data_IF_339851317067
#
_entry.id   IF_339851317067
#
_cell.length_a   1.000
_cell.length_b   1.000
_cell.length_c   1.000
_cell.angle_alpha   90.00
_cell.angle_beta   90.00
_cell.angle_gamma   90.00
#
_symmetry.space_group_name_H-M   'P 1'
#
loop_
_entity.id
_entity.type
_entity.pdbx_description
1 polymer ?
#
# COMPACT_ATOMS: atom_id res chain seq x y z
N UNK A 1 64.66 13.45 39.42
CA UNK A 1 63.24 12.32 39.44
C UNK A 1 62.22 13.19 39.81
N UNK A 2 61.24 13.33 38.73
CA UNK A 2 60.23 13.38 39.39
C UNK A 2 59.17 12.58 37.90
N UNK A 3 58.28 11.97 38.14
CA UNK A 3 57.53 11.31 36.84
C UNK A 3 56.14 12.07 36.62
N UNK A 4 55.68 12.84 35.97
CA UNK A 4 54.77 13.66 35.75
C UNK A 4 53.54 12.79 34.87
N UNK A 5 52.99 12.31 35.02
CA UNK A 5 51.80 11.31 34.31
C UNK A 5 50.39 12.06 33.76
N UNK A 6 50.49 13.21 32.75
CA UNK A 6 49.62 13.47 32.63
C UNK A 6 48.12 12.87 31.65
N UNK A 7 46.88 12.65 32.86
CA UNK A 7 46.03 12.20 32.43
C UNK A 7 45.06 12.74 31.05
N UNK A 8 45.36 12.27 29.88
CA UNK A 8 44.49 12.93 28.96
C UNK A 8 43.24 12.62 28.86
N UNK A 9 41.96 13.18 29.34
CA UNK A 9 40.43 13.17 29.35
C UNK A 9 40.46 12.71 27.57
N UNK A 10 39.92 11.96 27.30
CA UNK A 10 39.26 12.06 26.20
C UNK A 10 37.47 11.80 26.16
N UNK A 11 37.49 13.43 25.83
CA UNK A 11 35.97 13.54 25.81
C UNK A 11 35.40 13.16 24.19
N UNK A 12 34.20 12.12 24.53
CA UNK A 12 33.77 11.97 23.07
C UNK A 12 32.46 12.82 23.33
N UNK A 13 32.67 13.09 21.66
CA UNK A 13 31.69 14.17 21.08
C UNK A 13 30.44 13.10 21.02
N UNK A 14 29.19 12.89 20.95
CA UNK A 14 28.21 12.08 21.04
C UNK A 14 27.47 13.18 19.71
N UNK A 15 27.68 12.13 18.11
CA UNK A 15 27.24 12.72 17.05
C UNK A 15 25.64 12.75 17.37
N UNK A 16 24.92 13.79 17.47
CA UNK A 16 22.88 13.38 16.74
C UNK A 16 22.95 13.30 15.44
N UNK A 17 23.01 12.14 15.24
CA UNK A 17 22.15 12.10 13.74
C UNK A 17 20.65 12.87 14.00
N UNK A 18 20.44 13.85 13.42
CA UNK A 18 19.12 14.51 12.99
C UNK A 18 19.00 13.76 11.44
N UNK A 19 18.16 12.68 11.25
CA UNK A 19 17.36 12.42 10.28
C UNK A 19 16.50 13.15 9.10
N UNK A 20 17.48 13.75 8.45
CA UNK A 20 17.06 14.92 7.53
C UNK A 20 16.28 14.33 6.15
N UNK A 21 14.86 14.15 6.31
CA UNK A 21 14.41 13.79 4.83
C UNK A 21 14.07 14.52 3.99
N UNK A 22 15.19 14.56 2.85
CA UNK A 22 14.66 15.14 2.00
C UNK A 22 14.15 14.63 0.91
N UNK A 23 13.17 14.80 0.60
CA UNK A 23 12.03 14.72 -0.57
C UNK A 23 12.66 15.33 -1.62
N UNK A 24 13.10 14.30 -2.32
CA UNK A 24 14.15 14.50 -3.76
C UNK A 24 12.96 13.63 -4.56
N UNK A 25 12.25 14.17 -5.52
CA UNK A 25 11.99 13.62 -6.32
C UNK A 25 10.96 12.21 -6.64
N UNK A 26 9.94 12.09 -7.15
CA UNK A 26 9.10 11.23 -7.86
C UNK A 26 9.71 10.17 -8.66
N UNK A 27 9.82 8.85 -8.20
CA UNK A 27 10.09 8.21 -9.78
C UNK A 27 9.99 8.40 -11.69
N UNK A 28 10.89 8.92 -11.83
CA UNK A 28 11.15 9.53 -13.52
C UNK A 28 10.61 8.41 -14.36
N UNK A 29 10.77 7.24 -14.14
CA UNK A 29 10.27 6.08 -14.49
C UNK A 29 9.53 5.24 -14.06
N UNK A 30 7.51 5.42 -13.91
CA UNK A 30 7.24 4.58 -13.35
C UNK A 30 7.23 3.05 -14.09
N UNK A 31 6.96 1.87 -13.42
CA UNK A 31 6.69 0.75 -13.72
C UNK A 31 5.05 0.35 -14.08
N UNK A 32 4.85 0.31 -15.39
CA UNK A 32 3.73 -0.23 -16.55
C UNK A 32 2.93 -1.33 -15.84
N UNK A 33 2.17 -1.57 -15.40
CA UNK A 33 1.17 -2.15 -14.96
C UNK A 33 -0.10 -2.45 -15.04
N UNK A 34 -0.95 -3.55 -16.02
CA UNK A 34 -2.41 -3.33 -16.15
C UNK A 34 -2.81 -4.27 -14.92
N UNK A 35 -3.76 -3.33 -14.56
CA UNK A 35 -4.98 -4.16 -13.53
C UNK A 35 -6.01 -3.86 -13.66
N UNK A 36 -6.72 -5.61 -14.31
CA UNK A 36 -7.91 -5.75 -14.97
C UNK A 36 -8.96 -5.14 -13.49
N UNK A 37 -10.25 -4.97 -13.98
CA UNK A 37 -11.19 -5.17 -13.26
C UNK A 37 -11.55 -6.17 -12.66
N UNK A 38 -11.66 -6.73 -11.37
CA UNK A 38 -11.78 -8.15 -10.97
C UNK A 38 -13.35 -8.18 -11.27
N UNK A 39 -13.50 -9.45 -11.37
CA UNK A 39 -15.21 -9.82 -12.22
C UNK A 39 -15.99 -9.96 -11.21
N UNK A 40 -16.91 -9.39 -10.65
CA UNK A 40 -17.23 -9.97 -9.29
C UNK A 40 -18.88 -10.24 -9.95
N UNK A 41 -20.04 -11.16 -9.36
CA UNK A 41 -21.10 -11.50 -9.47
C UNK A 41 -22.13 -9.83 -8.71
N UNK A 42 -21.53 -9.07 -8.03
CA UNK A 42 -22.15 -8.06 -7.45
C UNK A 42 -21.20 -6.90 -7.97
N UNK A 43 -21.31 -6.10 -8.50
CA UNK A 43 -20.77 -4.80 -9.17
C UNK A 43 -20.66 -3.60 -7.70
N UNK A 44 -21.21 -3.67 -6.89
CA UNK A 44 -20.69 -2.79 -5.76
C UNK A 44 -19.47 -3.21 -4.88
N UNK A 45 -19.30 -4.29 -5.42
CA UNK A 45 -17.31 -4.44 -4.52
C UNK A 45 -16.56 -4.82 -5.59
N UNK A 46 -16.14 -4.06 -5.85
CA UNK A 46 -14.62 -3.74 -6.42
C UNK A 46 -13.22 -3.49 -5.91
N UNK A 47 -12.71 -4.71 -6.08
CA UNK A 47 -10.90 -3.70 -5.64
C UNK A 47 -10.12 -3.23 -6.26
N UNK A 48 -10.10 -3.67 -7.73
CA UNK A 48 -9.40 -2.79 -8.60
C UNK A 48 -9.24 -1.40 -8.95
N UNK A 49 -10.06 -0.92 -8.36
CA UNK A 49 -9.52 0.92 -8.55
C UNK A 49 -8.40 1.21 -7.05
N UNK A 50 -9.13 0.45 -5.87
CA UNK A 50 -8.28 0.82 -4.48
C UNK A 50 -6.87 0.13 -5.19
N UNK A 51 -6.48 -1.01 -5.60
CA UNK A 51 -5.18 -1.25 -5.87
C UNK A 51 -4.30 -0.43 -6.56
N UNK A 52 -5.53 -0.07 -8.00
CA UNK A 52 -4.97 0.92 -8.76
C UNK A 52 -4.30 2.65 -8.06
N UNK A 53 -5.12 2.74 -7.00
CA UNK A 53 -5.05 4.04 -5.92
C UNK A 53 -3.72 3.87 -5.55
N UNK A 54 -3.69 3.19 -4.65
CA UNK A 54 -2.18 2.67 -4.00
C UNK A 54 -1.48 2.48 -4.58
N UNK A 55 -1.04 2.01 -5.22
CA UNK A 55 0.45 1.64 -6.67
C UNK A 55 0.55 3.06 -7.15
N UNK A 56 -0.38 4.14 -7.69
CA UNK A 56 -0.29 5.18 -7.92
C UNK A 56 0.05 5.96 -7.29
N UNK A 57 0.05 5.73 -5.83
CA UNK A 57 0.38 6.61 -5.03
C UNK A 57 1.96 6.67 -4.44
N UNK A 58 2.13 5.30 -4.69
CA UNK A 58 3.35 4.87 -4.46
C UNK A 58 4.83 5.54 -5.17
N UNK A 59 4.30 6.51 -6.40
CA UNK A 59 4.79 6.66 -6.99
C UNK A 59 5.65 5.78 -8.11
N UNK A 60 5.99 4.58 -7.37
CA UNK A 60 6.41 3.81 -8.44
C UNK A 60 5.66 2.85 -9.97
N UNK A 61 4.81 3.07 -10.22
CA UNK A 61 3.48 2.48 -10.85
C UNK A 61 3.03 3.55 -11.76
N UNK A 62 2.37 2.94 -12.46
CA UNK A 62 2.08 3.82 -13.90
C UNK A 62 0.48 2.71 -14.60
N UNK A 63 -0.28 2.24 -13.90
CA UNK A 63 -1.25 1.40 -14.51
C UNK A 63 -2.17 1.99 -15.14
N UNK A 64 -2.10 1.17 -16.50
CA UNK A 64 -2.99 1.30 -17.24
C UNK A 64 -4.41 1.83 -17.39
N UNK A 65 -5.01 2.95 -17.78
CA UNK A 65 -6.64 3.22 -17.45
C UNK A 65 -7.40 1.92 -18.25
N UNK A 66 -8.54 1.56 -17.74
CA UNK A 66 -9.30 0.27 -17.90
C UNK A 66 -9.60 0.68 -19.29
N UNK A 67 -10.43 2.06 -19.94
CA UNK A 67 -10.41 2.27 -21.67
C UNK A 67 -9.61 1.76 -22.46
N UNK A 68 -8.23 1.48 -22.24
CA UNK A 68 -7.05 1.54 -23.01
C UNK A 68 -7.34 0.12 -22.98
N UNK A 69 -7.59 -1.08 -22.23
CA UNK A 69 -7.47 -2.20 -22.18
C UNK A 69 -8.01 -2.66 -23.83
N UNK A 70 -6.91 -4.43 -24.01
CA UNK A 70 -7.79 -4.74 -25.16
C UNK A 70 -8.72 -5.95 -24.42
N UNK A 71 -8.18 -6.45 -23.55
CA UNK A 71 -9.57 -7.82 -23.16
C UNK A 71 -9.63 -7.57 -21.50
N UNK A 72 -10.38 -7.78 -21.05
CA UNK A 72 -10.61 -8.26 -19.13
C UNK A 72 -10.60 -9.62 -18.57
N UNK A 73 -9.58 -10.23 -18.87
CA UNK A 73 -9.46 -11.70 -18.81
C UNK A 73 -9.05 -11.94 -16.84
N UNK A 74 -10.26 -12.94 -16.47
CA UNK A 74 -10.83 -12.96 -15.39
C UNK A 74 -9.80 -14.09 -14.77
N UNK A 75 -9.50 -15.01 -15.92
CA UNK A 75 -8.64 -16.50 -15.38
C UNK A 75 -7.24 -16.40 -15.67
N UNK A 76 -6.49 -17.38 -15.41
CA UNK A 76 -4.96 -17.46 -15.94
C UNK A 76 -5.36 -17.96 -17.50
N UNK A 77 -6.01 -18.49 -17.74
CA UNK A 77 -6.41 -19.39 -19.03
C UNK A 77 -6.69 -18.49 -20.14
N UNK A 78 -6.94 -17.41 -19.67
CA UNK A 78 -7.73 -16.16 -20.82
C UNK A 78 -6.77 -15.24 -21.40
N UNK A 79 -5.70 -15.40 -20.97
CA UNK A 79 -4.44 -14.49 -21.20
C UNK A 79 -3.77 -14.15 -21.91
N UNK A 80 -3.66 -13.54 -22.59
CA UNK A 80 -2.87 -13.34 -24.37
C UNK A 80 -1.84 -12.12 -23.70
N UNK A 81 -0.48 -12.49 -23.48
CA UNK A 81 0.25 -12.27 -23.23
C UNK A 81 0.85 -10.79 -23.96
N UNK A 82 0.46 -11.41 -25.82
CA UNK A 82 0.80 -10.21 -26.47
C UNK A 82 0.17 -9.32 -26.73
N UNK A 83 -0.88 -8.84 -26.26
CA UNK A 83 -1.95 -7.77 -25.85
C UNK A 83 -1.33 -6.96 -25.35
N UNK A 84 -1.58 -7.31 -23.65
CA UNK A 84 -0.07 -6.61 -23.05
C UNK A 84 1.10 -6.22 -23.42
N UNK A 85 1.60 -6.97 -24.09
CA UNK A 85 3.22 -6.73 -24.69
C UNK A 85 3.39 -4.94 -25.71
N UNK A 86 1.71 -5.64 -26.29
CA UNK A 86 1.44 -4.23 -27.23
C UNK A 86 1.57 -2.72 -26.51
N UNK A 87 0.67 -2.98 -25.57
CA UNK A 87 -0.08 -1.92 -24.57
C UNK A 87 1.68 -1.33 -23.93
N UNK A 88 2.57 -1.98 -23.66
CA UNK A 88 4.02 -1.68 -23.21
C UNK A 88 4.03 -1.95 -21.96
N UNK A 89 2.87 -2.94 -20.96
CA UNK A 89 2.67 -3.63 -19.92
C UNK A 89 4.08 -4.47 -19.52
N UNK A 90 4.62 -4.30 -18.33
CA UNK A 90 5.57 -4.72 -17.82
C UNK A 90 4.82 -6.27 -17.00
N UNK A 91 4.22 -5.33 -16.24
CA UNK A 91 3.08 -6.54 -15.04
C UNK A 91 1.61 -6.78 -15.65
N UNK A 92 1.20 -7.61 -15.55
CA UNK A 92 -0.43 -7.63 -15.29
C UNK A 92 -1.07 -8.49 -14.09
N UNK A 93 -1.84 -7.91 -13.74
CA UNK A 93 -2.70 -8.31 -12.45
C UNK A 93 -4.34 -8.06 -13.25
N UNK A 94 -4.57 -9.99 -12.69
CA UNK A 94 -6.39 -10.36 -12.96
C UNK A 94 -6.77 -10.58 -11.49
N UNK A 95 -8.13 -10.88 -11.88
CA UNK A 95 -8.06 -11.07 -9.98
C UNK A 95 -10.03 -11.60 -10.23
N UNK A 96 -10.53 -12.35 -9.43
CA UNK A 96 -12.04 -12.47 -9.51
C UNK A 96 -12.24 -12.18 -8.28
N UNK A 97 -13.92 -12.11 -7.63
CA UNK A 97 -14.53 -12.00 -6.81
C UNK A 97 -15.53 -13.56 -6.60
N UNK A 98 -15.53 -13.59 -5.23
CA UNK A 98 -16.35 -15.03 -5.13
C UNK A 98 -16.97 -15.15 -3.79
N UNK A 99 -17.99 -14.70 -3.54
CA UNK A 99 -19.26 -14.31 -2.77
C UNK A 99 -19.98 -15.73 -2.54
N UNK A 100 -19.69 -15.73 -1.04
CA UNK A 100 -19.59 -17.02 -0.27
C UNK A 100 -21.23 -17.13 0.42
N UNK A 101 -21.94 -18.25 0.39
CA UNK A 101 -23.58 -18.16 0.95
C UNK A 101 -23.18 -17.38 2.39
N UNK A 102 -22.11 -18.07 3.00
CA UNK A 102 -22.22 -16.85 4.67
C UNK A 102 -22.01 -15.57 4.39
N UNK A 103 -22.08 -15.02 3.08
CA UNK A 103 -21.77 -13.42 3.16
C UNK A 103 -20.21 -13.14 3.04
N UNK A 104 -19.76 -13.96 3.17
CA UNK A 104 -17.90 -13.67 2.92
C UNK A 104 -17.54 -13.46 1.47
N UNK A 105 -16.47 -12.45 1.52
CA UNK A 105 -15.82 -12.52 -0.15
C UNK A 105 -14.68 -12.92 0.19
N UNK A 106 -14.58 -14.30 -1.09
CA UNK A 106 -12.89 -14.50 -1.17
C UNK A 106 -12.86 -13.75 -2.59
N UNK A 107 -11.13 -13.17 -2.56
CA UNK A 107 -10.72 -12.61 -3.52
C UNK A 107 -9.84 -13.22 -3.90
N UNK A 108 -9.57 -13.86 -4.98
CA UNK A 108 -8.27 -14.57 -5.59
C UNK A 108 -7.42 -13.96 -6.53
N UNK A 109 -6.11 -13.49 -6.74
CA UNK A 109 -5.55 -13.00 -7.81
C UNK A 109 -4.24 -13.51 -8.41
N UNK A 110 -4.09 -13.39 -9.19
CA UNK A 110 -2.51 -13.55 -10.23
C UNK A 110 -2.17 -12.27 -10.82
N UNK A 111 -0.66 -12.32 -10.29
CA UNK A 111 0.11 -11.65 -11.02
C UNK A 111 0.61 -11.80 -11.83
N UNK A 112 1.02 -11.77 -12.94
CA UNK A 112 2.05 -11.94 -14.39
C UNK A 112 3.12 -10.86 -14.48
N UNK A 113 4.36 -11.57 -14.82
CA UNK A 113 5.85 -10.90 -15.78
C UNK A 113 5.50 -10.98 -17.00
N UNK A 114 4.77 -10.34 -18.15
CA UNK A 114 4.53 -9.92 -19.09
C UNK A 114 5.79 -10.22 -20.43
N UNK A 115 6.74 -9.84 -19.79
CA UNK A 115 7.78 -10.18 -20.31
C UNK A 115 8.25 -11.89 -20.52
N UNK A 116 8.02 -12.49 -19.65
CA UNK A 116 8.86 -13.80 -19.20
C UNK A 116 7.59 -15.08 -19.29
N UNK A 117 6.45 -14.05 -19.84
CA UNK A 117 4.96 -15.11 -20.33
C UNK A 117 5.01 -15.96 -19.15
N UNK A 118 4.94 -15.55 -17.72
CA UNK A 118 4.71 -16.22 -16.47
C UNK A 118 3.82 -15.97 -15.53
N UNK A 119 3.51 -16.41 -14.38
CA UNK A 119 2.62 -16.03 -12.97
C UNK A 119 4.14 -15.91 -12.10
N UNK A 120 4.04 -14.48 -11.52
CA UNK A 120 4.98 -13.85 -10.35
C UNK A 120 4.54 -14.51 -8.84
N UNK A 121 3.22 -14.40 -8.91
CA UNK A 121 2.51 -14.49 -7.37
C UNK A 121 0.99 -14.73 -7.60
N UNK A 122 0.53 -15.61 -7.23
CA UNK A 122 -1.12 -16.04 -6.73
C UNK A 122 -1.47 -15.84 -5.22
N UNK A 123 -2.53 -15.63 -4.78
CA UNK A 123 -2.83 -15.62 -3.53
C UNK A 123 -4.53 -15.68 -3.49
N UNK A 124 -5.38 -16.18 -2.30
CA UNK A 124 -6.23 -16.12 -2.30
C UNK A 124 -7.10 -15.26 -0.92
N UNK A 125 -7.89 -14.36 -0.92
CA UNK A 125 -8.23 -13.97 0.32
C UNK A 125 -9.44 -13.73 0.87
N UNK A 126 -9.82 -14.56 2.17
CA UNK A 126 -11.32 -14.05 2.31
C UNK A 126 -11.52 -13.20 3.61
N UNK A 127 -12.13 -12.59 3.22
CA UNK A 127 -12.47 -11.37 4.42
C UNK A 127 -14.79 -11.36 4.26
N UNK A 128 -14.87 -10.55 5.23
CA UNK A 128 -16.36 -10.35 5.28
C UNK A 128 -16.63 -9.56 4.33
N UNK A 129 -17.81 -9.00 4.05
CA UNK A 129 -18.04 -8.15 3.09
C UNK A 129 -17.43 -6.53 3.28
N UNK A 130 -17.64 -6.18 4.56
CA UNK A 130 -17.58 -4.90 5.35
C UNK A 130 -15.99 -4.63 5.03
N UNK A 131 -14.85 -5.67 4.52
CA UNK A 131 -13.78 -5.52 5.09
C UNK A 131 -12.90 -6.00 3.36
N UNK A 132 -13.78 -5.14 2.64
CA UNK A 132 -13.56 -5.76 0.76
C UNK A 132 -12.35 -4.50 0.69
N UNK A 133 -11.96 -3.68 1.39
CA UNK A 133 -11.17 -2.41 1.11
C UNK A 133 -9.72 -3.22 1.67
N UNK A 134 -9.50 -3.68 2.85
CA UNK A 134 -8.66 -4.29 3.58
C UNK A 134 -8.32 -5.30 2.77
N UNK A 135 -8.90 -6.00 1.68
CA UNK A 135 -8.25 -7.23 1.12
C UNK A 135 -7.67 -6.11 -0.08
N UNK A 136 -8.08 -5.06 -0.44
CA UNK A 136 -7.37 -4.16 -1.95
C UNK A 136 -6.18 -3.77 -1.37
N UNK A 137 -6.36 -2.87 -0.04
CA UNK A 137 -5.04 -2.74 0.71
C UNK A 137 -3.54 -4.18 0.88
N UNK A 138 -4.31 -5.06 1.44
CA UNK A 138 -2.79 -6.05 0.98
C UNK A 138 -2.95 -6.84 -0.27
N UNK A 139 -4.00 -6.62 -1.08
CA UNK A 139 -3.35 -7.47 -2.63
C UNK A 139 -2.25 -6.16 -2.82
N UNK A 140 -2.82 -5.20 -3.02
CA UNK A 140 -1.37 -4.05 -3.54
C UNK A 140 0.07 -3.89 -2.74
N UNK A 141 -0.16 -4.21 -1.02
CA UNK A 141 0.88 -4.79 -0.47
C UNK A 141 1.71 -5.58 -1.15
N UNK A 142 1.09 -7.28 -1.18
CA UNK A 142 1.84 -8.12 -2.07
C UNK A 142 2.08 -7.99 -3.32
N UNK A 143 1.91 -7.38 -3.98
CA UNK A 143 2.10 -7.21 -5.46
C UNK A 143 3.04 -5.73 -5.27
N UNK A 144 3.10 -4.93 -4.46
CA UNK A 144 4.33 -4.07 -4.53
C UNK A 144 5.12 -4.81 -4.09
N UNK A 145 5.27 -5.40 -3.06
CA UNK A 145 6.41 -6.61 -2.38
C UNK A 145 7.21 -7.48 -3.57
N UNK A 146 5.97 -7.53 -4.16
CA UNK A 146 6.97 -8.83 -4.95
C UNK A 146 7.81 -7.99 -6.46
N UNK A 147 6.98 -7.13 -7.06
CA UNK A 147 7.48 -6.24 -7.92
C UNK A 147 9.13 -5.61 -7.36
N UNK A 148 9.01 -4.89 -6.00
CA UNK A 148 10.08 -3.82 -5.92
C UNK A 148 10.84 -4.84 -4.80
N UNK A 149 10.49 -5.73 -4.28
CA UNK A 149 11.50 -6.63 -3.32
C UNK A 149 11.38 -5.86 -1.95
N UNK A 150 10.44 -5.42 -1.75
CA UNK A 150 10.64 -3.97 -0.78
C UNK A 150 8.80 -4.26 -0.17
N UNK A 151 8.66 -4.43 0.92
CA UNK A 151 7.63 -4.53 2.09
C UNK A 151 6.72 -3.60 1.68
N UNK A 152 5.41 -3.25 0.96
CA UNK A 152 4.16 -2.25 1.12
C UNK A 152 4.12 -1.97 2.33
N UNK A 153 3.78 -0.70 2.36
CA UNK A 153 2.60 0.11 3.56
C UNK A 153 1.37 0.36 3.37
N UNK A 154 0.18 -0.05 2.87
CA UNK A 154 -0.61 0.43 2.00
C UNK A 154 -1.63 0.48 3.14
N UNK A 155 -1.48 -1.03 3.99
CA UNK A 155 -1.82 -1.64 4.86
C UNK A 155 -2.25 -1.21 6.44
N UNK A 156 -0.98 -0.23 6.28
CA UNK A 156 -0.33 0.37 7.72
C UNK A 156 -1.60 1.50 7.97
N UNK A 157 -1.92 1.87 9.19
CA UNK A 157 -2.28 3.58 9.97
C UNK A 157 -1.32 4.43 10.50
N UNK A 158 -1.54 5.37 9.77
CA UNK A 158 -0.60 6.17 10.04
C UNK A 158 -1.95 6.74 11.69
N UNK A 159 -1.11 6.94 12.77
CA UNK A 159 -1.84 7.43 13.93
C UNK A 159 -1.18 9.30 13.57
N UNK A 160 -1.94 10.31 13.29
CA UNK A 160 -1.45 11.76 13.33
C UNK A 160 -2.24 12.13 14.50
N UNK A 161 -1.42 13.07 15.18
CA UNK A 161 -2.32 13.90 16.37
C UNK A 161 -2.34 15.61 15.46
N UNK A 162 -3.28 16.03 15.26
CA UNK A 162 -3.53 17.40 14.87
C UNK A 162 -3.51 17.91 16.46
N UNK A 163 -2.71 18.70 16.53
CA UNK A 163 -2.35 19.85 17.33
C UNK A 163 -3.05 21.48 16.38
N UNK A 164 -3.94 21.53 16.33
CA UNK A 164 -4.76 22.74 16.64
C UNK A 164 -4.07 24.00 17.54
N UNK A 165 -3.24 24.78 17.51
CA UNK A 165 -2.69 25.25 18.30
C UNK A 165 -3.58 26.77 18.40
N UNK A 166 -4.35 26.28 19.05
CA UNK A 166 -5.54 26.86 20.19
C UNK A 166 -4.68 26.98 21.56
N UNK A 167 -4.24 28.28 22.09
CA UNK A 167 -3.81 28.24 23.29
C UNK A 167 -4.42 27.90 24.17
N UNK A 168 -3.99 27.66 26.06
CA UNK A 168 -3.21 26.71 26.19
C UNK A 168 -4.54 25.66 26.39
N UNK A 169 -3.87 24.61 26.32
CA UNK A 169 -4.43 22.69 26.82
C UNK A 169 -5.89 22.74 26.64
N UNK A 170 -5.83 22.37 25.42
CA UNK A 170 -6.91 20.66 25.12
C UNK A 170 -6.69 20.21 24.22
N UNK A 171 -6.13 18.87 23.93
CA UNK A 171 -6.13 17.29 23.52
C UNK A 171 -7.44 16.91 23.36
N UNK A 172 -7.99 17.15 22.04
CA UNK A 172 -9.21 16.67 21.46
C UNK A 172 -8.64 15.37 20.81
N UNK A 173 -9.17 14.22 21.04
CA UNK A 173 -8.38 12.88 19.87
C UNK A 173 -10.26 12.88 19.11
N UNK A 174 -9.95 13.49 18.31
CA UNK A 174 -10.86 13.12 17.15
C UNK A 174 -10.41 12.12 16.15
N UNK A 175 -11.92 10.83 16.05
CA UNK A 175 -11.67 9.79 15.29
C UNK A 175 -12.19 9.89 14.04
N UNK A 176 -12.18 9.46 12.75
CA UNK A 176 -13.11 10.02 11.69
C UNK A 176 -13.94 9.40 11.47
N UNK A 177 -14.98 8.13 12.38
CA UNK A 177 -15.67 8.05 12.45
C UNK A 177 -16.58 8.47 13.68
N UNK A 178 -17.50 9.48 13.52
CA UNK A 178 -18.60 10.12 14.21
C UNK A 178 -18.98 9.63 15.54
N UNK A 179 -18.36 8.74 16.32
CA UNK A 179 -18.97 8.42 17.82
C UNK A 179 -18.31 9.75 18.78
N UNK A 180 -18.87 10.74 19.62
CA UNK A 180 -18.67 11.91 20.64
C UNK A 180 -18.46 10.68 21.94
N UNK A 181 -17.69 10.66 21.76
CA UNK A 181 -17.22 10.33 23.71
C UNK A 181 -16.35 11.24 24.21
N UNK A 182 -16.88 12.35 25.09
CA UNK A 182 -16.27 12.84 26.12
C UNK A 182 -15.94 12.37 27.20
N UNK A 183 -14.69 11.84 27.84
CA UNK A 183 -14.27 11.50 29.11
C UNK A 183 -13.11 12.39 29.46
N UNK A 184 -13.37 13.21 30.10
CA UNK A 184 -12.60 14.38 30.74
C UNK A 184 -12.27 13.39 32.30
N UNK A 185 -11.00 13.53 32.05
CA UNK A 185 -10.26 12.44 33.19
C UNK A 185 -9.46 13.98 33.58
N UNK A 186 -9.90 15.24 34.72
CA UNK A 186 -9.03 15.71 35.24
C UNK A 186 -7.82 15.15 36.16
N UNK A 187 -6.50 15.03 36.09
CA UNK A 187 -5.21 14.97 36.62
C UNK A 187 -4.62 16.74 36.90
N UNK A 188 -4.98 16.70 38.03
CA UNK A 188 -3.97 17.96 38.58
C UNK A 188 -2.88 17.16 39.30
N UNK A 189 -1.68 18.42 39.63
CA UNK A 189 -0.07 17.67 40.24
C UNK A 189 -0.24 17.11 41.94
#
# INVERSE_FOLDING_TARGET
>A
MKKMIWWTMFVSLQGSNALEIVIDRGNDNPTPIAIVPFTSTNPAVDVSPVIAFDLVRSGQFAPLEEENMLSYPSQPEDVYFRDWRILGMEYLLIGRHLTRVDGDVTVSYHLFDVSAEREVKSGEITASRDRVRDIAHRIADEVYEEITGIRGAFSTRILYVLVENIGPFVCALQTRNGGFGRRTSSYSL
#
